data_IF_922209373029
#
_entry.id   IF_922209373029
#
_cell.length_a   1.000
_cell.length_b   1.000
_cell.length_c   1.000
_cell.angle_alpha   90.00
_cell.angle_beta   90.00
_cell.angle_gamma   90.00
#
_symmetry.space_group_name_H-M   'P 1'
#
loop_
_entity.id
_entity.type
_entity.pdbx_description
1 polymer ?
#
# COMPACT_ATOMS: atom_id res chain seq x y z
N UNK A 1 -10.45 54.51 4.56
CA UNK A 1 -11.85 53.10 4.98
C UNK A 1 -12.02 52.83 2.83
N UNK A 2 -12.14 51.70 2.94
CA UNK A 2 -12.40 51.61 1.04
C UNK A 2 -13.89 51.02 0.91
N UNK A 3 -14.19 51.26 -0.11
CA UNK A 3 -15.70 50.58 -0.87
C UNK A 3 -15.07 49.69 -1.78
N UNK A 4 -16.14 48.38 -1.64
CA UNK A 4 -16.34 47.85 -3.35
C UNK A 4 -17.72 47.97 -3.29
N UNK A 5 -17.93 48.74 -4.73
CA UNK A 5 -19.25 48.96 -5.89
C UNK A 5 -19.78 47.09 -6.22
N UNK A 6 -21.17 47.57 -5.47
CA UNK A 6 -21.88 46.33 -6.00
C UNK A 6 -23.11 46.37 -7.17
N UNK A 7 -22.91 47.58 -7.78
CA UNK A 7 -23.34 48.06 -9.35
C UNK A 7 -22.17 48.66 -10.09
N UNK A 8 -22.48 48.09 -11.21
CA UNK A 8 -21.52 49.05 -12.22
C UNK A 8 -21.62 50.59 -12.21
N UNK A 9 -20.61 51.44 -12.32
CA UNK A 9 -20.84 53.27 -12.24
C UNK A 9 -19.79 53.34 -13.06
N UNK A 10 -20.39 54.42 -14.07
CA UNK A 10 -19.60 54.62 -14.98
C UNK A 10 -20.17 56.64 -14.87
N UNK A 11 -18.43 57.41 -14.65
CA UNK A 11 -19.10 58.22 -14.78
C UNK A 11 -17.62 59.09 -15.91
N UNK A 12 -17.73 60.53 -16.15
CA UNK A 12 -17.04 61.11 -17.35
C UNK A 12 -15.42 60.47 -17.33
N UNK A 13 -14.66 60.20 -16.03
CA UNK A 13 -13.30 59.86 -16.16
C UNK A 13 -13.20 58.19 -15.69
N UNK A 14 -13.82 57.68 -15.37
CA UNK A 14 -14.00 55.81 -15.15
C UNK A 14 -15.11 55.67 -15.42
N UNK A 15 -14.40 54.17 -15.20
CA UNK A 15 -16.04 53.18 -15.09
C UNK A 15 -15.28 52.05 -13.89
N UNK A 16 -16.22 51.68 -13.17
CA UNK A 16 -16.22 50.72 -12.31
C UNK A 16 -17.37 49.52 -12.61
N UNK A 17 -17.01 48.55 -12.14
CA UNK A 17 -17.57 47.66 -12.47
C UNK A 17 -18.24 46.80 -11.05
N UNK A 18 -19.56 46.42 -10.76
CA UNK A 18 -19.15 45.26 -10.08
C UNK A 18 -18.29 44.03 -9.38
N UNK A 19 -17.92 44.53 -8.17
CA UNK A 19 -16.60 44.11 -7.51
C UNK A 19 -15.72 44.47 -7.40
N UNK A 20 -15.61 45.81 -8.58
CA UNK A 20 -14.34 46.66 -8.02
C UNK A 20 -13.84 47.46 -6.49
N UNK A 21 -13.03 47.62 -6.41
CA UNK A 21 -12.18 48.47 -5.11
C UNK A 21 -11.90 50.17 -5.75
N UNK A 22 -12.41 51.27 -5.81
CA UNK A 22 -11.97 52.14 -5.93
C UNK A 22 -10.93 52.42 -5.68
N UNK A 23 -9.69 53.14 -6.71
CA UNK A 23 -8.43 53.63 -5.66
C UNK A 23 -8.43 54.41 -5.15
N UNK A 24 -7.56 54.73 -3.76
CA UNK A 24 -7.78 55.34 -2.19
C UNK A 24 -7.82 56.85 -3.05
N UNK A 25 -9.06 57.65 -2.55
CA UNK A 25 -9.23 59.35 -2.66
C UNK A 25 -9.92 59.21 -4.02
N UNK A 26 -10.00 58.38 -4.67
CA UNK A 26 -11.81 57.95 -6.13
C UNK A 26 -12.46 58.93 -5.66
N UNK A 27 -13.21 58.88 -4.03
CA UNK A 27 -14.48 58.87 -3.55
C UNK A 27 -14.00 59.80 -2.32
N UNK A 28 -14.42 60.67 -1.92
CA UNK A 28 -14.85 61.39 -0.82
C UNK A 28 -15.45 60.73 0.71
N UNK A 29 -14.87 60.74 1.69
CA UNK A 29 -15.76 60.16 2.28
C UNK A 29 -17.37 60.22 2.68
N UNK A 30 -17.93 61.39 2.47
CA UNK A 30 -18.97 61.79 2.29
C UNK A 30 -19.70 61.04 0.90
N UNK A 31 -18.87 60.72 0.18
CA UNK A 31 -19.79 59.80 -1.36
C UNK A 31 -19.23 58.34 -1.03
N UNK A 32 -18.30 58.09 -0.53
CA UNK A 32 -18.59 56.83 -0.54
C UNK A 32 -19.48 56.62 0.63
N UNK A 33 -19.98 57.07 1.54
CA UNK A 33 -20.97 56.99 2.98
C UNK A 33 -22.28 56.83 2.19
N UNK A 34 -22.45 58.01 1.25
CA UNK A 34 -23.99 57.90 0.02
C UNK A 34 -23.84 56.62 -0.71
N UNK A 35 -23.07 56.47 -0.91
CA UNK A 35 -22.96 55.13 -2.25
C UNK A 35 -23.63 54.05 -1.42
N UNK A 36 -22.63 54.01 -0.09
CA UNK A 36 -23.07 52.56 0.42
C UNK A 36 -24.68 52.65 1.14
N UNK A 37 -25.11 53.95 1.47
CA UNK A 37 -26.61 54.26 2.22
C UNK A 37 -27.47 54.15 1.07
N UNK A 38 -27.17 54.44 -0.10
CA UNK A 38 -28.02 54.16 -1.13
C UNK A 38 -27.70 52.42 -1.88
N UNK A 39 -27.33 51.75 -1.21
CA UNK A 39 -27.17 50.25 -1.33
C UNK A 39 -26.11 50.44 -2.75
N UNK A 40 -25.13 50.86 -3.28
CA UNK A 40 -24.53 50.67 -4.60
C UNK A 40 -23.18 50.52 -3.85
N UNK A 41 -22.54 50.28 -3.02
CA UNK A 41 -21.58 49.91 -2.33
C UNK A 41 -21.76 49.69 -1.34
N UNK A 42 -20.55 48.35 -0.66
CA UNK A 42 -20.45 47.91 0.32
C UNK A 42 -19.22 48.25 0.89
N UNK A 43 -19.20 48.70 2.30
CA UNK A 43 -17.75 48.60 3.57
C UNK A 43 -16.98 47.67 3.16
N UNK A 44 -15.43 47.76 2.79
CA UNK A 44 -14.30 46.79 2.57
C UNK A 44 -13.88 46.72 4.02
N UNK A 45 -13.98 45.38 4.68
CA UNK A 45 -13.39 45.42 6.37
C UNK A 45 -11.84 45.03 6.03
N UNK A 46 -10.87 45.86 5.83
CA UNK A 46 -9.37 45.18 5.62
C UNK A 46 -9.33 44.36 6.64
N UNK A 47 -9.69 43.79 7.99
CA UNK A 47 -9.64 43.41 8.78
C UNK A 47 -9.97 41.55 7.90
N UNK A 48 -11.35 41.21 7.78
CA UNK A 48 -11.77 40.00 7.77
C UNK A 48 -10.53 39.40 6.64
N UNK A 49 -10.46 40.18 5.29
CA UNK A 49 -10.09 39.32 4.41
C UNK A 49 -8.60 39.03 4.40
N UNK A 50 -7.86 40.00 5.70
CA UNK A 50 -6.16 39.06 5.70
C UNK A 50 -6.62 37.71 6.70
N UNK A 51 -7.61 37.68 7.67
CA UNK A 51 -7.76 36.75 8.66
C UNK A 51 -8.01 35.40 7.58
N UNK A 52 -9.07 35.29 7.15
CA UNK A 52 -9.41 34.72 5.82
C UNK A 52 -8.13 33.87 4.95
N UNK A 53 -7.12 34.65 4.78
CA UNK A 53 -6.58 34.63 3.78
C UNK A 53 -5.22 33.77 4.41
N UNK A 54 -4.63 34.40 5.50
CA UNK A 54 -4.03 33.43 6.36
C UNK A 54 -4.64 32.67 6.67
N UNK A 55 -5.75 32.03 6.96
CA UNK A 55 -6.27 31.22 7.75
C UNK A 55 -6.12 29.96 6.37
N UNK A 56 -6.97 30.77 5.27
CA UNK A 56 -6.95 29.41 3.87
C UNK A 56 -5.82 29.00 3.34
N UNK A 57 -4.11 30.34 3.73
CA UNK A 57 -3.05 29.62 3.51
C UNK A 57 -2.44 28.37 4.28
N UNK A 58 -2.65 28.49 5.54
CA UNK A 58 -2.41 27.93 6.53
C UNK A 58 -3.38 25.84 6.19
N UNK A 59 -4.56 26.27 5.99
CA UNK A 59 -4.94 25.24 5.23
C UNK A 59 -4.20 24.47 4.82
N UNK A 60 -4.24 25.59 2.86
CA UNK A 60 -3.28 24.91 1.88
C UNK A 60 -2.50 24.14 2.15
N UNK A 61 -1.65 24.63 3.56
CA UNK A 61 0.03 24.35 3.48
C UNK A 61 -0.34 22.98 3.97
N UNK A 62 -0.87 23.10 5.30
CA UNK A 62 -1.62 21.23 6.20
C UNK A 62 -1.79 20.70 4.99
N UNK A 63 -2.88 20.94 3.86
CA UNK A 63 -3.23 19.74 2.66
C UNK A 63 -1.96 19.54 2.14
N UNK A 64 -1.22 20.60 1.81
CA UNK A 64 0.14 19.67 0.59
C UNK A 64 1.36 18.74 1.69
N UNK A 65 1.00 19.41 2.88
CA UNK A 65 1.56 17.94 3.71
C UNK A 65 1.35 16.90 3.83
N UNK A 66 -0.19 16.51 3.97
CA UNK A 66 -0.64 15.41 3.74
C UNK A 66 -0.91 14.77 2.59
N UNK A 67 -0.95 15.83 1.22
CA UNK A 67 -0.88 15.15 0.26
C UNK A 67 0.61 14.56 -0.09
N UNK A 68 1.78 15.26 0.53
CA UNK A 68 2.92 14.63 0.70
C UNK A 68 3.37 13.21 1.09
N UNK A 69 2.73 13.03 2.34
CA UNK A 69 2.97 11.92 3.29
C UNK A 69 1.64 10.45 2.68
N UNK A 70 0.90 10.99 2.26
CA UNK A 70 0.07 10.09 1.50
C UNK A 70 0.77 9.53 -0.06
N UNK A 71 1.51 10.26 -0.51
CA UNK A 71 1.96 9.59 -1.77
C UNK A 71 3.68 8.77 -0.88
N UNK A 72 4.21 9.51 -0.18
CA UNK A 72 5.05 8.50 0.54
C UNK A 72 4.25 7.09 1.05
N UNK A 73 3.41 7.58 1.57
CA UNK A 73 2.73 5.99 2.14
C UNK A 73 2.30 5.24 1.03
N UNK A 74 1.98 5.75 -0.13
CA UNK A 74 1.33 4.59 -1.51
C UNK A 74 2.83 4.05 -2.27
N UNK A 75 3.74 4.70 -2.17
CA UNK A 75 4.64 4.28 -2.53
C UNK A 75 5.42 2.92 -1.52
N UNK A 76 5.01 3.26 0.09
CA UNK A 76 5.82 1.87 0.66
C UNK A 76 4.53 0.90 0.47
N UNK A 77 3.63 1.06 0.33
CA UNK A 77 2.18 0.99 -0.08
C UNK A 77 2.48 -0.66 -1.21
N UNK A 78 2.88 -0.12 -1.91
CA UNK A 78 3.32 -0.67 -3.38
C UNK A 78 4.66 -1.39 -3.32
N UNK A 79 5.95 -0.74 -2.69
CA UNK A 79 6.76 -1.88 -2.25
C UNK A 79 6.19 -2.81 -1.21
N UNK A 80 5.47 -2.78 -0.47
CA UNK A 80 5.61 -4.11 0.24
C UNK A 80 4.45 -5.11 -0.77
N UNK A 81 3.60 -4.69 -1.70
CA UNK A 81 2.54 -5.68 -2.19
C UNK A 81 3.60 -6.12 -3.13
N UNK A 82 4.67 -5.90 -3.91
CA UNK A 82 6.06 -6.19 -4.50
C UNK A 82 6.32 -7.22 -4.04
N UNK A 83 7.07 -6.86 -2.55
CA UNK A 83 7.71 -8.26 -1.78
C UNK A 83 6.77 -9.15 -1.43
N UNK A 84 5.43 -8.97 -1.16
CA UNK A 84 4.66 -10.37 -0.93
C UNK A 84 4.32 -10.90 -2.40
N UNK A 85 4.13 -10.66 -3.25
CA UNK A 85 4.35 -11.04 -4.22
C UNK A 85 5.62 -12.20 -4.73
N UNK A 86 6.74 -11.91 -4.06
CA UNK A 86 7.82 -12.57 -3.75
C UNK A 86 8.05 -13.63 -3.10
N UNK A 87 7.51 -13.46 -2.24
CA UNK A 87 7.53 -14.01 -0.79
C UNK A 87 6.38 -15.06 -1.06
N UNK A 88 5.38 -14.97 -1.77
CA UNK A 88 4.45 -16.06 -2.24
C UNK A 88 5.03 -17.10 -3.34
N UNK A 89 5.53 -16.58 -4.48
CA UNK A 89 6.43 -17.17 -5.20
C UNK A 89 7.97 -17.91 -4.80
N UNK A 90 8.02 -17.32 -3.96
CA UNK A 90 9.35 -18.22 -2.79
C UNK A 90 8.58 -19.26 -2.08
N UNK A 91 7.77 -19.35 -1.39
CA UNK A 91 7.36 -20.53 -1.12
C UNK A 91 6.08 -21.06 -1.94
N UNK A 92 5.52 -21.21 -2.72
CA UNK A 92 5.31 -21.90 -3.94
C UNK A 92 6.62 -22.82 -4.17
N UNK A 93 7.51 -22.45 -4.38
CA UNK A 93 8.92 -22.87 -4.64
C UNK A 93 9.17 -23.74 -3.64
N UNK A 94 9.25 -23.07 -2.44
CA UNK A 94 9.86 -24.04 -1.45
C UNK A 94 8.56 -25.77 -1.09
N UNK A 95 7.39 -25.27 -1.36
CA UNK A 95 6.23 -26.34 -0.65
C UNK A 95 6.53 -27.32 -2.47
N UNK A 96 6.62 -26.99 -3.43
CA UNK A 96 7.59 -28.06 -4.53
C UNK A 96 8.40 -29.00 -3.74
N UNK A 97 9.45 -27.91 -3.65
CA UNK A 97 10.58 -28.97 -3.22
C UNK A 97 10.31 -30.13 -1.83
N UNK A 98 9.61 -29.67 -1.17
CA UNK A 98 9.07 -30.42 0.09
C UNK A 98 8.49 -31.43 -0.21
N UNK A 99 7.56 -31.52 -1.43
CA UNK A 99 6.19 -32.25 -1.95
C UNK A 99 7.20 -33.58 -2.44
N UNK A 100 8.42 -32.94 -3.38
CA UNK A 100 9.61 -33.79 -3.95
C UNK A 100 10.52 -34.61 -3.46
N UNK A 101 10.84 -33.97 -2.30
CA UNK A 101 11.37 -34.29 -0.44
C UNK A 101 10.48 -35.95 -0.38
N UNK A 102 9.33 -35.48 -0.23
CA UNK A 102 8.31 -36.36 0.85
C UNK A 102 8.15 -37.34 -0.65
N UNK A 103 8.04 -37.41 -1.65
CA UNK A 103 7.97 -38.64 -2.80
C UNK A 103 9.51 -38.99 -2.81
N UNK A 104 10.67 -38.63 -3.06
CA UNK A 104 11.81 -39.03 -3.03
C UNK A 104 11.98 -40.33 -1.54
N UNK A 105 11.36 -39.81 -0.23
CA UNK A 105 11.61 -40.36 0.80
C UNK A 105 10.54 -41.42 0.74
N UNK A 106 9.66 -41.43 0.45
CA UNK A 106 8.64 -42.36 0.15
C UNK A 106 9.21 -43.71 -0.61
N UNK A 107 9.43 -43.11 -1.65
CA UNK A 107 10.66 -44.09 -2.84
C UNK A 107 11.40 -45.24 -2.02
N UNK A 108 12.02 -44.17 -1.42
CA UNK A 108 13.39 -44.78 -0.51
C UNK A 108 12.90 -45.91 0.32
N UNK A 109 11.95 -45.66 1.16
CA UNK A 109 11.33 -46.30 1.94
C UNK A 109 10.85 -47.70 1.61
N UNK A 110 10.28 -47.54 0.46
CA UNK A 110 9.25 -49.05 -0.01
C UNK A 110 11.11 -49.98 -0.40
N UNK A 111 11.52 -48.89 -1.34
CA UNK A 111 12.90 -49.60 -1.60
C UNK A 111 13.87 -50.35 -0.63
N UNK A 112 13.82 -49.62 1.01
CA UNK A 112 14.36 -50.18 1.91
C UNK A 112 13.60 -51.41 2.19
N UNK A 113 12.42 -51.58 2.62
CA UNK A 113 11.42 -52.70 2.72
C UNK A 113 11.80 -53.77 2.04
N UNK A 114 11.59 -53.73 0.57
CA UNK A 114 11.74 -54.48 -0.35
C UNK A 114 13.30 -55.33 -0.05
N UNK A 115 14.22 -54.20 0.04
CA UNK A 115 15.87 -55.08 0.33
C UNK A 115 15.58 -55.72 1.58
N UNK A 116 15.06 -55.39 2.65
CA UNK A 116 14.64 -56.06 4.09
C UNK A 116 13.78 -57.60 3.77
N UNK A 117 13.03 -57.18 3.11
CA UNK A 117 12.62 -58.68 2.78
C UNK A 117 13.64 -59.73 1.62
N UNK A 118 14.23 -59.06 0.79
CA UNK A 118 15.26 -60.11 -0.25
C UNK A 118 16.08 -60.56 1.35
N UNK A 119 16.76 -59.88 1.94
CA UNK A 119 17.59 -60.55 3.04
C UNK A 119 16.72 -61.47 4.01
N UNK A 120 16.08 -60.85 4.34
CA UNK A 120 14.98 -62.26 5.12
C UNK A 120 14.93 -63.79 4.30
N UNK A 121 14.68 -63.48 3.13
CA UNK A 121 14.52 -64.81 2.34
C UNK A 121 16.02 -65.57 2.24
N UNK A 122 17.04 -64.12 1.95
CA UNK A 122 18.11 -65.09 1.43
C UNK A 122 18.78 -65.63 2.93
N UNK A 123 18.75 -65.70 4.09
CA UNK A 123 18.88 -65.73 5.60
C UNK A 123 18.36 -66.94 5.76
N UNK A 124 16.60 -67.39 5.56
CA UNK A 124 16.45 -68.11 5.83
C UNK A 124 16.65 -69.30 4.95
N UNK A 125 16.61 -69.27 3.49
CA UNK A 125 17.46 -70.07 2.61
C UNK A 125 18.46 -70.44 2.92
N UNK A 126 19.60 -70.13 3.19
CA UNK A 126 21.22 -70.13 4.13
C UNK A 126 21.04 -70.88 5.37
N UNK A 127 20.02 -70.72 6.29
CA UNK A 127 19.69 -71.72 7.29
C UNK A 127 19.27 -72.82 7.03
N UNK A 128 17.92 -72.85 6.15
CA UNK A 128 17.89 -74.23 5.63
C UNK A 128 18.54 -75.53 5.27
N UNK A 129 19.45 -74.75 4.05
CA UNK A 129 20.66 -75.44 3.58
C UNK A 129 21.72 -75.85 4.62
N UNK A 130 21.95 -75.33 5.66
CA UNK A 130 22.51 -75.41 6.56
C UNK A 130 22.29 -76.73 7.70
N UNK A 131 20.61 -76.66 7.75
CA UNK A 131 19.98 -77.45 9.00
C UNK A 131 19.65 -78.84 7.45
N UNK A 132 19.88 -78.98 6.59
CA UNK A 132 20.08 -79.87 5.98
C UNK A 132 21.08 -80.77 5.27
N UNK A 133 22.44 -80.52 5.36
CA UNK A 133 23.52 -80.47 5.99
C UNK A 133 23.90 -81.38 7.14
N UNK A 134 23.30 -80.85 8.32
CA UNK A 134 23.42 -81.62 9.00
C UNK A 134 22.94 -82.34 9.49
N UNK A 135 21.78 -82.87 8.97
CA UNK A 135 20.72 -84.11 8.90
C UNK A 135 21.67 -85.51 8.31
N UNK A 136 22.22 -84.88 6.36
CA UNK A 136 22.76 -85.94 6.09
C UNK A 136 24.06 -86.50 6.74
N UNK A 137 24.51 -85.52 7.27
CA UNK A 137 25.93 -85.94 8.44
C UNK A 137 25.63 -86.89 9.44
N UNK A 138 24.09 -86.77 10.23
CA UNK A 138 23.90 -87.64 11.29
C UNK A 138 23.09 -89.03 10.58
N UNK A 139 22.72 -88.92 9.19
CA UNK A 139 22.07 -90.44 8.53
C UNK A 139 23.00 -91.58 8.12
N UNK A 140 24.09 -91.28 7.47
CA UNK A 140 25.34 -92.10 7.40
C UNK A 140 26.39 -92.45 8.36
N UNK A 141 25.80 -92.08 9.59
CA UNK A 141 26.76 -93.00 10.29
C UNK A 141 26.22 -94.47 11.44
N UNK A 142 25.02 -94.96 10.66
CA UNK A 142 24.49 -96.13 10.86
C UNK A 142 25.03 -97.05 10.55
#
# INVERSE_FOLDING_TARGET
MKIKMLLGLAGANFSLAPGDIPPDGQFTEKEAERLVDAGLAEWVKDGESSEVTLRLALDNENLLKEMAELRTLATRLEESEARIVVLVGENDALQRRAEDAEKSLAEAAERGGALEGRIAELEKALGDVAADQGKKSKSGAG
#
